data_IF_345858387375
#
_entry.id   IF_345858387375
#
_cell.length_a   1.000
_cell.length_b   1.000
_cell.length_c   1.000
_cell.angle_alpha   90.00
_cell.angle_beta   90.00
_cell.angle_gamma   90.00
#
_symmetry.space_group_name_H-M   'P 1'
#
loop_
_entity.id
_entity.type
_entity.pdbx_description
1 polymer ?
#
# COMPACT_ATOMS: atom_id res chain seq x y z
N UNK A 1 -8.46 -22.75 28.73
CA UNK A 1 -8.40 -21.50 28.23
C UNK A 1 -7.96 -20.42 28.89
N UNK A 2 -6.26 -20.04 29.31
CA UNK A 2 -6.38 -19.24 30.50
C UNK A 2 -6.58 -17.40 29.49
N UNK A 3 -6.60 -16.69 30.08
CA UNK A 3 -6.69 -15.63 30.06
C UNK A 3 -5.86 -14.78 28.90
N UNK A 4 -4.56 -14.94 29.07
CA UNK A 4 -3.39 -14.82 28.30
C UNK A 4 -3.33 -15.70 26.69
N UNK A 5 -3.98 -17.10 26.82
CA UNK A 5 -3.75 -17.16 25.83
C UNK A 5 -5.19 -16.56 25.00
N UNK A 6 -6.16 -16.05 25.54
CA UNK A 6 -7.16 -15.77 24.76
C UNK A 6 -6.79 -14.46 24.26
N UNK A 7 -6.13 -13.60 24.87
CA UNK A 7 -5.58 -12.32 24.35
C UNK A 7 -4.25 -12.05 23.18
N UNK A 8 -3.62 -13.44 23.05
CA UNK A 8 -2.79 -13.71 22.13
C UNK A 8 -3.53 -14.15 20.83
N UNK A 9 -4.76 -14.78 21.44
CA UNK A 9 -5.56 -14.85 19.87
C UNK A 9 -6.15 -13.92 19.13
N UNK A 10 -6.69 -12.73 19.86
CA UNK A 10 -7.15 -11.91 19.54
C UNK A 10 -6.40 -10.50 18.96
N UNK A 11 -5.24 -10.66 19.73
CA UNK A 11 -4.42 -10.25 18.88
C UNK A 11 -4.09 -10.39 17.69
N UNK A 12 -3.49 -11.55 17.40
CA UNK A 12 -3.33 -12.47 16.34
C UNK A 12 -4.54 -12.22 15.31
N UNK A 13 -5.97 -12.17 15.66
CA UNK A 13 -6.70 -12.07 14.42
C UNK A 13 -6.94 -10.52 14.35
N UNK A 14 -6.66 -9.58 14.67
CA UNK A 14 -6.26 -7.76 14.57
C UNK A 14 -5.34 -8.12 13.58
N UNK A 15 -4.06 -8.32 13.95
CA UNK A 15 -3.15 -8.11 13.11
C UNK A 15 -3.18 -8.80 11.99
N UNK A 16 -3.96 -10.34 11.52
CA UNK A 16 -4.33 -10.60 10.23
C UNK A 16 -5.31 -9.40 9.43
N UNK A 17 -6.46 -9.34 10.34
CA UNK A 17 -7.45 -8.25 9.78
C UNK A 17 -6.77 -6.75 9.25
N UNK A 18 -5.51 -6.17 9.87
CA UNK A 18 -4.83 -5.18 8.95
C UNK A 18 -4.01 -5.22 8.40
N UNK A 19 -2.84 -6.50 7.96
CA UNK A 19 -2.30 -6.64 7.08
C UNK A 19 -3.01 -7.01 5.87
N UNK A 20 -4.34 -7.74 5.80
CA UNK A 20 -5.21 -7.44 4.94
C UNK A 20 -6.05 -6.67 4.45
N UNK A 21 -6.28 -5.54 5.04
CA UNK A 21 -6.32 -4.14 4.79
C UNK A 21 -5.14 -3.22 4.31
N UNK A 22 -4.03 -3.73 4.52
CA UNK A 22 -3.03 -2.80 3.95
C UNK A 22 -3.17 -3.41 2.86
N UNK A 23 -2.87 -4.55 2.93
CA UNK A 23 -2.12 -5.43 1.38
C UNK A 23 -3.41 -4.62 -0.12
N UNK A 24 -4.76 -4.60 0.52
CA UNK A 24 -6.19 -4.21 -0.42
C UNK A 24 -5.59 -3.01 -0.38
N UNK A 25 -5.36 -1.86 0.43
CA UNK A 25 -4.87 -0.50 -0.18
C UNK A 25 -3.75 -0.40 -1.00
N UNK A 26 -2.47 -0.95 -0.51
CA UNK A 26 -1.56 -1.36 -1.65
C UNK A 26 -1.93 -1.72 -3.11
N UNK A 27 -2.35 -2.58 -3.35
CA UNK A 27 -2.92 -3.40 -4.29
C UNK A 27 -3.94 -1.93 -5.21
N UNK A 28 -4.80 -1.50 -4.51
CA UNK A 28 -5.46 -0.52 -5.52
C UNK A 28 -4.39 0.77 -5.38
N UNK A 29 -3.40 1.24 -4.95
CA UNK A 29 -2.73 2.05 -5.34
C UNK A 29 -1.80 1.74 -6.47
N UNK A 30 -1.29 0.66 -6.83
CA UNK A 30 -0.51 -0.10 -7.94
C UNK A 30 -1.26 -0.19 -9.00
N UNK A 31 -2.50 -0.91 -8.80
CA UNK A 31 -3.42 -0.33 -10.64
C UNK A 31 -3.37 0.95 -10.78
N UNK A 32 -3.86 1.49 -9.67
CA UNK A 32 -4.02 3.18 -9.74
C UNK A 32 -2.77 3.90 -10.78
N UNK A 33 -1.68 3.40 -10.25
CA UNK A 33 -0.17 3.69 -10.42
C UNK A 33 0.11 3.15 -12.22
N UNK A 34 -0.31 1.74 -12.60
CA UNK A 34 -0.27 1.46 -13.60
C UNK A 34 -1.54 2.00 -14.82
N UNK A 35 -2.68 2.11 -14.31
CA UNK A 35 -3.34 2.93 -14.87
C UNK A 35 -2.64 4.33 -15.01
N UNK A 36 -1.96 5.36 -13.80
CA UNK A 36 -1.74 6.40 -14.73
C UNK A 36 -0.46 6.17 -15.71
N UNK A 37 0.70 5.09 -15.49
CA UNK A 37 1.65 4.73 -16.44
C UNK A 37 1.31 4.77 -17.72
N UNK A 38 -0.03 3.87 -18.12
CA UNK A 38 -0.14 3.58 -19.67
C UNK A 38 -0.65 4.69 -20.43
N UNK A 39 -1.54 5.72 -19.45
CA UNK A 39 -2.03 6.83 -19.80
C UNK A 39 -1.64 8.06 -19.72
N UNK A 40 -0.07 8.15 -19.82
CA UNK A 40 0.61 9.64 -19.36
C UNK A 40 0.43 10.68 -20.26
N UNK A 41 0.40 10.37 -21.42
CA UNK A 41 0.34 10.89 -22.75
C UNK A 41 -1.28 11.22 -23.05
N UNK A 42 -2.48 10.84 -22.67
CA UNK A 42 -3.55 10.97 -23.25
C UNK A 42 -4.31 12.44 -22.55
N UNK A 43 -4.06 13.12 -21.86
CA UNK A 43 -3.96 14.77 -21.34
C UNK A 43 -5.45 14.56 -20.88
N UNK A 44 -6.08 13.85 -20.72
CA UNK A 44 -7.99 13.47 -19.74
C UNK A 44 -7.32 13.72 -18.46
N UNK A 45 -6.78 13.44 -17.65
CA UNK A 45 -6.20 13.39 -16.22
C UNK A 45 -5.15 14.06 -16.07
N UNK A 46 -4.97 14.51 -14.71
CA UNK A 46 -3.82 15.04 -14.28
C UNK A 46 -2.58 13.93 -13.71
N UNK A 47 -2.17 13.15 -14.50
CA UNK A 47 -1.41 11.96 -14.14
C UNK A 47 -0.36 12.29 -13.05
N UNK A 48 0.32 13.44 -13.64
CA UNK A 48 1.33 14.07 -12.52
C UNK A 48 1.38 14.05 -11.26
N UNK A 49 0.20 14.63 -10.86
CA UNK A 49 -0.28 14.92 -9.29
C UNK A 49 -0.45 13.53 -8.72
N UNK A 50 -1.35 12.72 -9.72
CA UNK A 50 -1.74 11.61 -8.68
C UNK A 50 -0.27 10.85 -8.53
N UNK A 51 0.60 11.02 -9.77
CA UNK A 51 1.99 9.92 -9.12
C UNK A 51 2.84 10.94 -7.82
N UNK A 52 2.27 12.05 -7.82
CA UNK A 52 2.96 13.33 -7.04
C UNK A 52 2.64 12.60 -5.59
N UNK A 53 1.13 12.26 -5.77
CA UNK A 53 0.46 11.30 -4.19
C UNK A 53 0.77 10.06 -3.97
N UNK A 54 1.12 9.22 -5.04
CA UNK A 54 1.43 7.91 -4.84
C UNK A 54 3.32 7.70 -4.52
N UNK A 55 3.98 8.54 -4.74
CA UNK A 55 5.37 8.75 -4.10
C UNK A 55 5.71 9.54 -3.44
N UNK A 56 4.08 10.22 -2.63
CA UNK A 56 5.06 10.74 -1.11
C UNK A 56 4.96 10.09 0.09
N UNK A 57 6.37 10.09 0.40
CA UNK A 57 7.11 9.67 1.56
C UNK A 57 6.66 9.82 2.60
N UNK A 58 6.47 8.98 3.90
CA UNK A 58 5.78 9.75 5.30
C UNK A 58 6.84 9.25 6.16
N UNK A 59 7.64 9.93 6.93
CA UNK A 59 8.58 10.14 7.77
C UNK A 59 8.94 7.98 8.55
N UNK A 60 9.40 6.85 7.86
CA UNK A 60 8.77 5.50 8.60
C UNK A 60 8.27 4.67 7.46
N UNK A 61 7.70 4.89 6.12
CA UNK A 61 7.11 4.59 4.73
C UNK A 61 7.72 5.03 3.96
N UNK A 62 9.50 5.29 3.76
CA UNK A 62 9.66 5.75 2.85
C UNK A 62 9.75 4.60 1.87
N UNK A 63 9.82 3.88 0.37
CA UNK A 63 9.47 2.83 -0.29
C UNK A 63 11.30 2.26 -0.42
N UNK A 64 11.30 1.19 -0.10
CA UNK A 64 12.26 0.82 -0.35
C UNK A 64 12.60 0.51 -1.65
N UNK A 65 13.44 1.30 -2.68
CA UNK A 65 13.79 1.78 -3.60
C UNK A 65 13.56 0.31 -4.39
N UNK A 66 12.84 0.58 -5.40
CA UNK A 66 12.60 -0.27 -6.70
C UNK A 66 13.62 -0.64 -7.34
N UNK A 67 14.74 -0.77 -6.76
CA UNK A 67 16.65 -0.95 -7.74
C UNK A 67 17.16 -1.98 -7.07
N UNK A 68 16.31 -3.37 -6.56
CA UNK A 68 16.88 -4.48 -6.53
C UNK A 68 16.11 -5.43 -7.38
N UNK A 69 16.49 -5.24 -8.90
CA UNK A 69 16.37 -6.22 -9.51
C UNK A 69 16.68 -5.65 -11.28
N UNK A 70 18.11 -5.48 -11.47
CA UNK A 70 19.22 -5.83 -12.85
C UNK A 70 19.50 -6.96 -13.04
#
# INVERSE_FOLDING_TARGET
MNLLTRQLGESDAVMSSLEKERDFYFNKLRQIEVVCQDNESIGTVEVSRILEILYETEEGFAALDEDEEQ
#
